data_IF_382778842837
#
_entry.id   IF_382778842837
#
_cell.length_a   1.000
_cell.length_b   1.000
_cell.length_c   1.000
_cell.angle_alpha   90.00
_cell.angle_beta   90.00
_cell.angle_gamma   90.00
#
_symmetry.space_group_name_H-M   'P 1'
#
loop_
_entity.id
_entity.type
_entity.pdbx_description
1 polymer ?
#
# COMPACT_ATOMS: atom_id res chain seq x y z
N UNK A 1 26.51 -27.46 27.83
CA UNK A 1 26.64 -26.35 28.08
C UNK A 1 25.33 -25.76 28.98
N UNK A 2 26.04 -24.93 30.00
CA UNK A 2 25.16 -24.51 30.56
C UNK A 2 23.77 -23.70 29.95
N UNK A 3 22.02 -24.10 30.06
CA UNK A 3 21.23 -23.99 29.50
C UNK A 3 20.38 -22.66 30.25
N UNK A 4 21.10 -21.99 31.15
CA UNK A 4 20.93 -20.37 31.80
C UNK A 4 21.98 -19.54 31.64
N UNK A 5 21.72 -18.48 31.76
CA UNK A 5 23.08 -17.42 31.83
C UNK A 5 23.00 -17.26 33.90
N UNK A 6 24.62 -17.28 33.42
CA UNK A 6 24.46 -17.01 35.07
C UNK A 6 25.10 -15.53 35.58
N UNK A 7 25.02 -15.59 36.42
CA UNK A 7 25.40 -13.98 37.41
C UNK A 7 27.00 -13.85 37.01
N UNK A 8 27.72 -15.21 37.24
CA UNK A 8 29.39 -14.91 36.55
C UNK A 8 29.60 -14.31 35.48
N UNK A 9 28.58 -15.21 34.58
CA UNK A 9 28.33 -14.83 32.91
C UNK A 9 28.09 -13.54 32.60
N UNK A 10 26.79 -12.66 33.28
CA UNK A 10 26.30 -11.37 33.48
C UNK A 10 27.47 -10.27 33.65
N UNK A 11 28.31 -11.11 34.74
CA UNK A 11 28.98 -9.94 35.54
C UNK A 11 30.52 -9.84 34.25
N UNK A 12 30.71 -11.15 33.60
CA UNK A 12 31.56 -10.97 32.24
C UNK A 12 31.55 -10.26 30.98
N UNK A 13 29.68 -10.40 30.96
CA UNK A 13 29.13 -9.58 29.87
C UNK A 13 29.46 -7.81 30.07
N UNK A 14 29.17 -7.78 31.67
CA UNK A 14 29.45 -6.12 31.74
C UNK A 14 30.56 -5.77 32.02
N UNK A 15 31.74 -6.00 32.21
CA UNK A 15 33.24 -5.70 32.53
C UNK A 15 33.60 -5.73 30.98
N UNK A 16 33.01 -6.90 30.06
CA UNK A 16 33.56 -6.71 28.43
C UNK A 16 32.93 -5.47 27.72
N UNK A 17 32.21 -5.10 28.03
CA UNK A 17 31.13 -3.87 27.74
C UNK A 17 31.57 -2.40 28.41
N UNK A 18 31.93 -2.80 29.01
CA UNK A 18 32.72 -1.46 29.67
C UNK A 18 34.14 -1.04 29.16
N UNK A 19 35.03 -1.96 28.94
CA UNK A 19 35.97 -2.28 28.13
C UNK A 19 36.09 -1.38 27.27
N UNK A 20 35.33 -1.67 26.03
CA UNK A 20 35.09 -0.79 24.68
C UNK A 20 34.54 0.11 25.02
N UNK A 21 35.26 1.17 24.87
CA UNK A 21 35.13 2.72 24.72
C UNK A 21 33.75 3.42 23.57
N UNK A 22 33.87 2.72 22.26
CA UNK A 22 33.27 2.60 21.21
C UNK A 22 31.23 2.06 22.20
N UNK A 23 31.36 1.27 22.69
CA UNK A 23 30.18 0.89 23.34
C UNK A 23 29.59 1.88 23.84
N UNK A 24 30.40 2.36 24.70
CA UNK A 24 29.88 3.72 26.11
C UNK A 24 29.56 4.65 25.13
N UNK A 25 30.43 5.33 24.10
CA UNK A 25 30.15 6.14 23.21
C UNK A 25 28.62 5.63 22.58
N UNK A 26 28.22 4.98 21.87
CA UNK A 26 27.14 4.58 21.06
C UNK A 26 25.73 4.69 22.15
N UNK A 27 26.30 4.04 23.64
CA UNK A 27 25.08 3.57 24.53
C UNK A 27 25.15 5.11 25.26
N UNK A 28 25.84 6.68 25.39
CA UNK A 28 25.31 7.27 25.95
C UNK A 28 24.81 8.58 24.72
N UNK A 29 25.05 8.53 23.39
CA UNK A 29 24.19 8.70 22.04
C UNK A 29 22.74 8.05 22.29
N UNK A 30 22.90 6.35 22.10
CA UNK A 30 21.31 5.83 21.91
C UNK A 30 20.27 6.02 22.99
N UNK A 31 20.84 7.09 24.29
CA UNK A 31 20.02 6.89 25.50
C UNK A 31 18.69 7.68 25.07
N UNK A 32 19.07 8.82 24.79
CA UNK A 32 18.62 10.17 24.26
C UNK A 32 18.22 10.76 22.81
N UNK A 33 19.03 9.77 22.03
CA UNK A 33 18.52 9.94 20.65
C UNK A 33 17.64 9.20 19.91
N UNK A 34 16.98 9.31 18.89
CA UNK A 34 16.77 8.22 18.12
C UNK A 34 17.71 7.55 17.22
N UNK A 35 17.31 6.34 16.86
CA UNK A 35 18.67 5.45 16.15
C UNK A 35 18.81 5.91 14.84
N UNK A 36 17.65 6.34 14.39
CA UNK A 36 17.70 6.51 12.96
C UNK A 36 18.89 8.10 13.11
N UNK A 37 18.81 8.83 14.35
CA UNK A 37 19.63 10.17 13.95
C UNK A 37 21.21 9.52 14.12
N UNK A 38 21.17 8.63 15.08
CA UNK A 38 22.21 8.47 15.40
C UNK A 38 23.46 7.40 14.62
N UNK A 39 22.38 6.81 13.94
CA UNK A 39 23.07 5.85 12.93
C UNK A 39 22.96 6.22 11.21
N UNK A 40 22.77 7.67 11.18
CA UNK A 40 22.63 8.45 9.77
C UNK A 40 24.41 7.96 9.46
N UNK A 41 24.47 7.77 8.18
CA UNK A 41 25.64 7.78 7.31
C UNK A 41 25.91 9.17 6.75
N UNK A 42 26.42 9.67 7.20
CA UNK A 42 26.62 11.43 6.90
C UNK A 42 27.19 11.42 5.62
N UNK A 43 28.19 10.56 5.69
CA UNK A 43 29.31 10.19 4.50
C UNK A 43 28.75 9.65 3.15
N UNK A 44 27.96 8.87 3.56
CA UNK A 44 27.25 8.45 2.44
C UNK A 44 25.77 9.33 1.62
N UNK A 45 25.22 10.26 2.54
CA UNK A 45 23.93 11.12 2.03
C UNK A 45 24.91 11.94 1.58
N UNK A 46 26.30 12.77 1.61
CA UNK A 46 26.66 13.88 1.48
C UNK A 46 26.80 13.52 0.05
N UNK A 47 26.87 12.27 -0.55
CA UNK A 47 27.43 11.68 -2.20
C UNK A 47 26.36 11.89 -2.55
N UNK A 48 24.90 11.81 -2.35
CA UNK A 48 23.44 11.71 -2.86
C UNK A 48 23.20 12.87 -3.43
N UNK A 49 23.15 12.66 -5.03
CA UNK A 49 23.05 13.66 -6.09
C UNK A 49 21.10 13.66 -6.06
N UNK A 50 20.49 15.00 -5.67
CA UNK A 50 19.33 15.26 -5.71
C UNK A 50 19.24 15.66 -7.33
N UNK A 51 19.67 15.87 -8.18
CA UNK A 51 19.41 16.37 -9.36
C UNK A 51 19.53 15.02 -10.32
N UNK A 52 18.30 15.21 -11.19
CA UNK A 52 18.22 14.04 -12.12
C UNK A 52 17.84 14.55 -13.38
N UNK A 53 18.90 13.33 -14.51
CA UNK A 53 18.62 13.27 -15.74
C UNK A 53 18.03 13.59 -16.87
N UNK A 54 16.44 12.77 -16.08
CA UNK A 54 15.17 12.47 -16.67
C UNK A 54 14.12 12.97 -16.01
N UNK A 55 13.36 13.86 -16.32
CA UNK A 55 11.93 14.46 -14.99
C UNK A 55 10.76 13.94 -16.43
N UNK A 56 9.75 13.61 -15.49
CA UNK A 56 8.06 13.69 -15.92
C UNK A 56 8.15 15.24 -16.32
N UNK A 57 7.80 15.62 -17.43
CA UNK A 57 7.19 16.79 -18.03
C UNK A 57 6.40 18.16 -16.77
N UNK A 58 5.86 17.41 -16.09
CA UNK A 58 5.03 17.88 -15.26
C UNK A 58 4.95 17.28 -13.69
N UNK A 59 5.97 17.76 -13.33
CA UNK A 59 5.26 17.55 -11.42
C UNK A 59 4.47 18.08 -10.67
N UNK A 60 3.42 17.05 -9.92
CA UNK A 60 2.21 17.78 -9.38
C UNK A 60 2.52 17.97 -7.76
N UNK A 61 2.22 18.79 -6.93
CA UNK A 61 2.19 18.48 -5.35
C UNK A 61 1.82 16.78 -4.50
N UNK A 62 2.87 16.86 -3.88
CA UNK A 62 2.56 15.50 -3.17
C UNK A 62 1.42 15.47 -2.45
N UNK A 63 0.01 14.29 -2.66
CA UNK A 63 -0.40 13.96 -1.92
C UNK A 63 -0.46 13.10 -0.89
N UNK A 64 -1.15 13.29 0.52
CA UNK A 64 -1.05 12.50 1.59
C UNK A 64 -2.08 11.98 2.03
N UNK A 65 -1.76 10.80 2.34
CA UNK A 65 -2.56 9.57 2.74
C UNK A 65 -3.15 9.83 4.16
N UNK A 66 -2.51 10.56 5.40
CA UNK A 66 -2.39 10.82 6.55
C UNK A 66 -2.19 8.99 7.11
N UNK A 67 -3.08 9.18 8.12
CA UNK A 67 -2.64 8.23 9.13
C UNK A 67 -4.33 6.89 8.60
N UNK A 68 -3.86 6.64 7.32
CA UNK A 68 -4.25 5.60 6.47
C UNK A 68 -3.91 4.49 5.73
N UNK A 69 -3.78 3.26 5.27
CA UNK A 69 -3.25 2.79 4.33
C UNK A 69 -3.34 2.61 2.73
N UNK A 70 -3.64 3.51 2.52
CA UNK A 70 -3.87 3.71 0.99
C UNK A 70 -3.02 4.47 -0.17
N UNK A 71 -1.55 4.26 0.39
CA UNK A 71 -0.90 4.69 -0.43
C UNK A 71 -0.89 4.06 -1.90
N UNK A 72 -1.38 2.76 -2.05
CA UNK A 72 -1.48 2.51 -3.29
C UNK A 72 -2.45 2.90 -3.99
N UNK A 73 -3.59 2.98 -3.76
CA UNK A 73 -4.92 3.96 -4.20
C UNK A 73 -4.32 5.20 -4.62
N UNK A 74 -3.67 5.90 -3.79
CA UNK A 74 -3.02 7.25 -3.92
C UNK A 74 -2.55 7.55 -5.24
N UNK A 75 -1.67 6.59 -5.09
CA UNK A 75 0.10 6.25 -6.03
C UNK A 75 -0.76 6.27 -7.39
N UNK A 76 -1.84 5.34 -8.24
CA UNK A 76 -2.84 5.28 -9.03
C UNK A 76 -3.40 6.00 -9.50
N UNK A 77 -4.53 7.04 -8.18
CA UNK A 77 -4.75 8.10 -8.61
C UNK A 77 -3.96 9.42 -9.13
N UNK A 78 -2.09 9.49 -8.67
CA UNK A 78 -1.66 10.05 -8.73
C UNK A 78 -1.35 10.29 -10.81
N UNK A 79 -1.43 8.69 -11.17
CA UNK A 79 -0.90 8.53 -12.45
C UNK A 79 -1.74 9.06 -13.38
N UNK A 80 -3.38 8.73 -13.13
CA UNK A 80 -4.49 9.22 -13.80
C UNK A 80 -4.79 10.73 -13.49
N UNK A 81 -4.24 11.99 -12.51
CA UNK A 81 -4.62 13.20 -12.15
C UNK A 81 -3.96 13.75 -13.65
N UNK A 82 -2.34 13.26 -14.01
CA UNK A 82 -1.89 14.29 -15.01
C UNK A 82 -2.25 13.98 -16.16
N UNK A 83 -3.25 12.98 -16.60
CA UNK A 83 -4.13 13.53 -17.80
C UNK A 83 -5.01 14.28 -18.07
N UNK A 84 -5.61 14.50 -16.39
CA UNK A 84 -6.66 15.17 -16.25
C UNK A 84 -6.29 16.57 -16.27
N UNK A 85 -4.84 16.90 -15.46
CA UNK A 85 -4.32 18.15 -15.77
C UNK A 85 -4.40 18.74 -17.11
N UNK A 86 -3.58 17.93 -18.03
CA UNK A 86 -3.17 17.71 -19.13
C UNK A 86 -4.94 18.51 -19.91
N UNK A 87 -5.87 17.44 -19.99
CA UNK A 87 -6.86 17.18 -21.11
C UNK A 87 -7.95 18.76 -20.14
N UNK A 88 -7.84 18.91 -19.19
CA UNK A 88 -8.23 20.52 -19.02
C UNK A 88 -7.20 21.66 -18.68
N UNK A 89 -6.22 21.48 -18.78
CA UNK A 89 -5.47 22.38 -18.75
C UNK A 89 -5.14 23.25 -17.50
N UNK A 90 -5.14 22.36 -16.29
CA UNK A 90 -5.28 22.83 -15.22
C UNK A 90 -3.97 23.02 -14.38
N UNK A 91 -3.72 24.14 -13.20
CA UNK A 91 -2.47 24.17 -12.77
C UNK A 91 -2.28 23.08 -11.70
N UNK A 92 -3.27 22.14 -11.49
CA UNK A 92 -2.94 21.31 -10.37
C UNK A 92 -4.39 20.52 -10.38
N UNK A 93 -4.85 19.39 -9.92
CA UNK A 93 -5.79 18.24 -9.77
C UNK A 93 -5.68 17.03 -8.98
N UNK A 94 -6.95 16.74 -8.08
CA UNK A 94 -6.45 15.82 -6.81
C UNK A 94 -7.86 14.75 -7.31
N UNK A 95 -7.90 13.60 -6.97
CA UNK A 95 -8.56 12.85 -6.85
C UNK A 95 -9.74 12.53 -5.82
N UNK A 96 -10.71 12.07 -5.55
CA UNK A 96 -11.29 12.02 -4.37
C UNK A 96 -10.42 10.30 -3.92
N UNK A 97 -9.81 10.44 -3.10
CA UNK A 97 -9.59 9.54 -2.46
C UNK A 97 -10.25 8.47 -1.22
N UNK A 98 -11.18 9.52 -0.47
CA UNK A 98 -12.50 8.90 0.21
C UNK A 98 -13.32 8.03 -0.63
N UNK A 99 -13.80 8.75 -1.92
CA UNK A 99 -14.65 7.88 -2.94
C UNK A 99 -13.43 6.22 -3.41
N UNK A 100 -12.82 6.50 -3.61
CA UNK A 100 -12.28 5.31 -3.82
C UNK A 100 -11.72 4.24 -2.79
N UNK A 101 -11.41 4.86 -1.50
CA UNK A 101 -11.77 4.12 -0.46
C UNK A 101 -12.84 3.43 0.11
N UNK A 102 -14.26 4.18 -0.13
CA UNK A 102 -15.53 3.86 0.15
C UNK A 102 -15.96 2.16 -0.90
N UNK A 103 -15.31 2.73 -2.39
CA UNK A 103 -15.55 1.30 -3.23
C UNK A 103 -14.84 0.10 -2.98
N UNK A 104 -13.32 0.62 -2.27
CA UNK A 104 -12.62 -0.17 -1.78
C UNK A 104 -12.71 -1.47 -1.15
N UNK A 105 -13.02 -1.00 0.22
CA UNK A 105 -14.04 -0.85 1.46
C UNK A 105 -15.49 -1.99 1.46
N UNK A 106 -16.28 -1.69 0.42
CA UNK A 106 -17.34 -2.28 -0.11
C UNK A 106 -17.08 -3.71 -0.76
N UNK A 107 -15.96 -3.89 -1.86
CA UNK A 107 -15.70 -4.51 -2.15
C UNK A 107 -14.87 -5.54 -1.49
N UNK A 108 -14.10 -5.61 -1.29
CA UNK A 108 -13.36 -5.95 0.20
C UNK A 108 -13.99 -6.89 1.25
N UNK A 109 -15.30 -5.79 1.44
CA UNK A 109 -15.65 -6.84 2.17
C UNK A 109 -16.84 -8.07 1.62
N UNK A 110 -17.75 -7.79 0.03
CA UNK A 110 -18.20 -8.61 0.17
C UNK A 110 -17.20 -9.93 -1.03
N UNK A 111 -15.68 -9.58 -0.92
CA UNK A 111 -14.73 -10.59 -1.30
C UNK A 111 -14.85 -11.21 -0.52
N UNK A 112 -14.44 -10.56 0.63
CA UNK A 112 -14.53 -11.40 1.97
C UNK A 112 -15.26 -12.61 2.00
N UNK A 113 -16.44 -12.03 2.34
CA UNK A 113 -18.00 -12.92 2.78
C UNK A 113 -18.02 -14.04 1.20
N UNK A 114 -18.00 -13.63 0.28
CA UNK A 114 -17.70 -14.43 -0.95
C UNK A 114 -16.53 -15.93 -0.47
N UNK A 115 -15.57 -15.34 -0.27
CA UNK A 115 -14.32 -16.47 0.68
C UNK A 115 -14.71 -16.91 1.76
N UNK A 116 -15.36 -16.54 2.37
CA UNK A 116 -16.18 -17.53 4.30
C UNK A 116 -17.25 -18.11 3.80
N UNK A 117 -18.09 -17.87 2.66
CA UNK A 117 -18.88 -18.69 1.70
C UNK A 117 -18.16 -20.21 0.91
N UNK A 118 -17.27 -20.33 0.54
CA UNK A 118 -16.37 -21.14 -0.25
C UNK A 118 -15.66 -21.56 0.42
N UNK A 119 -15.23 -21.31 1.83
CA UNK A 119 -14.20 -22.05 2.73
C UNK A 119 -15.06 -22.44 3.49
N UNK A 120 -16.10 -22.79 3.51
CA UNK A 120 -17.20 -22.65 4.70
C UNK A 120 -17.13 -24.56 5.89
N UNK A 121 -16.66 -25.24 4.81
CA UNK A 121 -15.98 -26.49 5.37
C UNK A 121 -14.87 -26.52 6.01
N UNK A 122 -14.06 -25.78 5.66
CA UNK A 122 -13.00 -25.65 6.40
C UNK A 122 -13.00 -25.50 7.78
N UNK A 123 -11.88 -26.07 8.54
CA UNK A 123 -11.68 -25.91 10.23
C UNK A 123 -11.54 -24.67 10.37
N UNK A 124 -12.17 -23.70 11.54
CA UNK A 124 -11.68 -22.39 12.21
C UNK A 124 -10.33 -22.30 12.76
N UNK A 125 -9.79 -23.55 13.14
CA UNK A 125 -7.92 -23.54 13.54
C UNK A 125 -7.79 -23.06 11.86
N UNK A 126 -7.87 -23.51 10.67
CA UNK A 126 -7.31 -23.26 9.52
C UNK A 126 -6.66 -22.30 9.18
N UNK A 127 -5.43 -22.69 8.88
CA UNK A 127 -4.33 -21.48 8.52
C UNK A 127 -5.32 -21.05 7.54
N UNK A 128 -6.02 -21.20 6.94
CA UNK A 128 -6.81 -20.10 5.81
C UNK A 128 -7.55 -19.23 6.73
N UNK A 129 -8.46 -20.10 6.99
CA UNK A 129 -9.62 -19.47 7.84
C UNK A 129 -8.79 -18.22 8.58
N UNK A 130 -8.03 -18.59 9.73
CA UNK A 130 -7.10 -17.19 10.84
C UNK A 130 -6.96 -16.56 9.91
N UNK A 131 -6.24 -16.89 8.54
CA UNK A 131 -5.97 -15.57 7.44
C UNK A 131 -7.07 -14.57 7.22
N UNK A 132 -8.01 -15.33 6.85
CA UNK A 132 -8.85 -14.23 6.21
C UNK A 132 -9.68 -13.75 6.97
N UNK A 133 -10.22 -14.63 8.48
CA UNK A 133 -10.49 -13.73 10.10
C UNK A 133 -9.67 -12.37 10.54
N UNK A 134 -8.45 -12.30 10.32
CA UNK A 134 -7.48 -11.67 10.52
C UNK A 134 -7.72 -9.84 10.39
N UNK A 135 -7.77 -10.01 9.17
CA UNK A 135 -7.94 -8.35 8.28
C UNK A 135 -9.07 -8.20 7.06
N UNK A 136 -10.12 -8.60 7.04
CA UNK A 136 -11.02 -8.95 5.88
C UNK A 136 -11.07 -7.62 5.30
N UNK A 137 -10.71 -6.19 5.54
CA UNK A 137 -11.24 -4.79 5.13
C UNK A 137 -10.19 -4.32 4.85
N UNK A 138 -8.86 -4.50 5.21
CA UNK A 138 -7.61 -3.87 5.32
C UNK A 138 -7.05 -2.68 4.09
N UNK A 139 -6.12 -1.87 4.48
CA UNK A 139 -6.20 -0.82 3.58
C UNK A 139 -5.47 -0.96 2.58
N UNK A 140 -4.64 -1.99 2.12
CA UNK A 140 -3.58 -2.10 1.28
C UNK A 140 -4.06 -2.64 0.13
N UNK A 141 -3.51 -2.56 -0.98
CA UNK A 141 -3.93 -3.36 -2.32
C UNK A 141 -2.87 -3.20 -3.16
N UNK A 142 -3.09 -3.56 -4.42
CA UNK A 142 -2.15 -4.11 -5.83
C UNK A 142 -2.76 -3.03 -6.85
N UNK A 143 -1.72 -3.23 -7.78
CA UNK A 143 -2.26 -2.54 -8.75
C UNK A 143 -3.80 -3.14 -9.86
N UNK A 144 -3.16 -4.51 -9.85
CA UNK A 144 -4.84 -5.16 -10.49
C UNK A 144 -6.16 -5.10 -9.70
N UNK A 145 -5.88 -4.98 -8.25
CA UNK A 145 -7.16 -4.25 -7.36
C UNK A 145 -7.59 -2.57 -8.05
N UNK A 146 -6.43 -1.91 -7.98
CA UNK A 146 -6.89 -0.38 -8.23
C UNK A 146 -7.66 -0.66 -9.73
N UNK A 147 -7.00 -0.63 -10.73
CA UNK A 147 -7.29 -0.88 -11.81
C UNK A 147 -8.81 -1.72 -11.54
N UNK A 148 -8.94 -2.93 -11.18
CA UNK A 148 -10.72 -3.42 -10.95
C UNK A 148 -11.65 -2.10 -10.55
N UNK A 149 -10.96 -1.35 -9.41
CA UNK A 149 -12.10 -0.32 -8.88
C UNK A 149 -11.95 0.83 -9.88
N UNK A 150 -11.46 1.38 -10.83
CA UNK A 150 -11.38 2.20 -11.43
C UNK A 150 -12.54 1.57 -12.79
N UNK A 151 -11.97 0.43 -13.01
CA UNK A 151 -13.29 0.28 -14.07
C UNK A 151 -14.49 0.08 -13.72
N UNK A 152 -14.54 -0.47 -12.34
CA UNK A 152 -16.36 -0.19 -11.69
C UNK A 152 -16.48 0.77 -11.43
N UNK A 153 -16.23 1.67 -11.24
CA UNK A 153 -17.13 2.79 -10.09
C UNK A 153 -16.20 4.06 -10.93
N UNK A 154 -15.00 4.28 -11.57
CA UNK A 154 -14.55 5.04 -12.22
C UNK A 154 -14.57 5.90 -11.18
N UNK A 155 -13.47 7.42 -10.93
CA UNK A 155 -13.19 8.21 -10.47
C UNK A 155 -13.71 9.54 -10.06
N UNK A 156 -13.37 10.08 -8.85
CA UNK A 156 -14.15 11.52 -9.09
C UNK A 156 -13.23 12.89 -8.22
N UNK A 157 -13.96 14.43 -9.15
CA UNK A 157 -12.60 14.81 -8.31
C UNK A 157 -12.44 15.17 -6.64
N UNK A 158 -11.80 15.39 -6.20
CA UNK A 158 -11.84 15.27 -4.49
C UNK A 158 -12.86 16.31 -3.97
N UNK A 159 -13.45 17.37 -4.44
CA UNK A 159 -14.11 18.73 -3.91
C UNK A 159 -15.48 17.38 -4.15
N UNK A 160 -15.92 16.98 -5.27
CA UNK A 160 -17.33 15.79 -5.23
C UNK A 160 -17.28 15.17 -3.85
N UNK A 161 -16.44 14.30 -3.17
CA UNK A 161 -16.66 13.56 -2.61
C UNK A 161 -15.32 13.68 -1.80
N UNK A 162 -14.97 14.92 -0.30
CA UNK A 162 -14.01 15.10 -0.45
C UNK A 162 -13.50 14.31 1.39
N UNK A 163 -12.57 14.18 1.70
CA UNK A 163 -11.92 13.54 2.90
C UNK A 163 -12.86 13.67 4.23
N UNK A 164 -13.05 12.68 4.74
CA UNK A 164 -13.83 12.66 5.98
C UNK A 164 -12.54 12.47 7.48
N UNK A 165 -12.99 12.53 8.57
CA UNK A 165 -11.90 12.33 9.28
C UNK A 165 -11.01 10.38 9.49
N UNK A 166 -12.47 10.21 8.83
CA UNK A 166 -12.33 8.34 8.52
C UNK A 166 -11.68 8.03 7.88
N UNK A 167 -11.87 8.62 6.56
CA UNK A 167 -11.05 8.33 5.50
C UNK A 167 -9.49 8.49 5.77
N UNK A 168 -9.56 9.76 6.63
CA UNK A 168 -7.76 10.66 6.88
C UNK A 168 -7.48 9.47 7.98
N UNK A 169 -7.83 8.99 8.65
CA UNK A 169 -7.89 8.09 10.27
C UNK A 169 -8.29 6.88 10.19
N UNK A 170 -8.41 5.75 9.39
CA UNK A 170 -9.15 5.03 9.01
C UNK A 170 -9.26 3.60 10.53
N UNK A 171 -8.33 3.47 11.29
CA UNK A 171 -8.01 2.72 12.46
C UNK A 171 -9.88 2.22 12.55
N UNK A 172 -10.08 3.04 13.59
CA UNK A 172 -11.75 2.83 14.31
C UNK A 172 -12.93 2.30 12.53
N UNK A 173 -12.95 2.62 11.68
CA UNK A 173 -13.67 2.62 11.27
C UNK A 173 -13.12 0.80 10.79
N UNK A 174 -11.93 0.63 10.19
CA UNK A 174 -11.52 -0.74 10.08
C UNK A 174 -11.88 -1.63 11.13
N UNK A 175 -11.62 -1.23 12.53
CA UNK A 175 -12.04 -2.18 13.73
C UNK A 175 -13.62 -2.61 13.20
N UNK A 176 -14.94 -1.57 13.33
CA UNK A 176 -15.96 -1.36 13.18
C UNK A 176 -16.42 -2.96 12.32
N UNK A 177 -15.72 -2.23 11.07
CA UNK A 177 -15.93 -2.95 9.75
C UNK A 177 -15.86 -4.63 10.02
N UNK A 178 -14.63 -5.01 10.43
CA UNK A 178 -13.44 -6.21 10.60
C UNK A 178 -14.41 -6.84 11.91
N UNK A 179 -14.68 -6.22 13.39
CA UNK A 179 -15.70 -6.91 13.72
C UNK A 179 -16.91 -7.33 13.24
N UNK A 180 -17.94 -6.39 12.53
CA UNK A 180 -19.27 -6.84 11.95
C UNK A 180 -18.83 -7.86 10.76
N UNK A 181 -17.71 -8.02 9.58
CA UNK A 181 -17.40 -9.07 9.16
C UNK A 181 -17.16 -10.93 9.63
N UNK A 182 -16.74 -10.53 10.78
CA UNK A 182 -16.08 -11.46 12.00
C UNK A 182 -17.64 -12.32 12.33
N UNK A 183 -18.76 -11.15 12.42
CA UNK A 183 -19.66 -11.69 13.25
C UNK A 183 -20.76 -12.37 11.69
N UNK A 184 -21.06 -11.92 10.66
CA UNK A 184 -21.24 -12.35 9.39
C UNK A 184 -20.79 -13.39 8.83
N UNK A 185 -19.34 -13.51 9.43
CA UNK A 185 -18.50 -15.11 8.76
C UNK A 185 -19.04 -15.94 9.99
N UNK A 186 -19.11 -15.88 11.08
CA UNK A 186 -19.73 -17.12 11.88
C UNK A 186 -21.22 -17.29 11.42
N UNK A 187 -22.18 -16.52 11.23
CA UNK A 187 -23.56 -16.45 11.10
C UNK A 187 -23.49 -17.61 9.64
N UNK A 188 -22.54 -17.10 8.29
CA UNK A 188 -22.49 -17.41 7.13
C UNK A 188 -22.03 -19.17 7.04
N UNK A 189 -21.00 -19.44 7.77
CA UNK A 189 -20.41 -20.62 7.95
C UNK A 189 -21.29 -21.52 9.22
N UNK A 190 -22.14 -21.28 9.53
CA UNK A 190 -22.98 -22.16 10.66
C UNK A 190 -24.51 -22.07 9.73
N UNK A 191 -24.95 -21.65 8.48
CA UNK A 191 -26.22 -21.63 7.76
C UNK A 191 -26.06 -22.75 6.81
N UNK A 192 -27.24 -23.24 5.90
CA UNK A 192 -27.25 -24.08 4.71
C UNK A 192 -26.77 -23.23 3.82
N UNK A 193 -25.98 -23.62 2.94
CA UNK A 193 -25.13 -22.90 1.86
C UNK A 193 -26.44 -22.43 0.75
N UNK A 194 -27.66 -23.05 0.65
CA UNK A 194 -28.59 -22.30 -0.25
C UNK A 194 -29.31 -21.11 0.46
N UNK A 195 -29.07 -20.68 1.45
CA UNK A 195 -29.29 -19.08 2.13
C UNK A 195 -28.39 -18.20 2.17
N UNK A 196 -27.32 -18.78 1.30
CA UNK A 196 -26.08 -17.94 1.76
C UNK A 196 -26.07 -16.50 0.75
N UNK A 197 -26.72 -16.64 -0.28
CA UNK A 197 -27.24 -15.69 -0.96
C UNK A 197 -27.31 -14.46 -0.54
N UNK A 198 -28.95 -14.49 0.14
CA UNK A 198 -29.69 -14.06 0.80
C UNK A 198 -29.64 -13.06 1.69
N UNK A 199 -28.57 -13.79 2.91
CA UNK A 199 -27.63 -13.26 4.11
C UNK A 199 -27.06 -12.48 3.98
N UNK A 200 -26.48 -13.05 2.88
CA UNK A 200 -25.18 -11.91 1.90
C UNK A 200 -25.32 -10.44 1.52
N UNK A 201 -26.61 -10.63 0.52
CA UNK A 201 -27.03 -9.22 0.74
C UNK A 201 -27.90 -7.86 1.72
N UNK A 202 -28.22 -8.74 2.78
CA UNK A 202 -28.45 -7.91 4.02
C UNK A 202 -27.26 -7.50 4.77
N UNK A 203 -26.56 -8.28 4.56
CA UNK A 203 -25.08 -8.12 4.96
C UNK A 203 -24.09 -6.96 4.40
N UNK A 204 -24.24 -6.95 3.09
CA UNK A 204 -23.10 -6.37 1.97
C UNK A 204 -24.17 -4.73 2.61
N UNK A 205 -25.57 -4.77 2.42
CA UNK A 205 -26.27 -3.60 3.03
C UNK A 205 -26.09 -2.84 4.47
N UNK A 206 -25.98 -3.42 4.98
CA UNK A 206 -25.30 -3.08 6.60
C UNK A 206 -23.81 -2.72 6.29
N UNK A 207 -23.27 -3.17 5.92
CA UNK A 207 -21.78 -2.90 5.42
C UNK A 207 -21.70 -1.09 4.76
N UNK A 208 -22.50 -1.29 3.58
CA UNK A 208 -23.04 -0.05 2.50
C UNK A 208 -23.47 1.08 4.10
N UNK A 209 -24.15 0.82 4.44
CA UNK A 209 -24.95 1.43 5.52
C UNK A 209 -23.67 2.28 6.40
N UNK A 210 -22.46 1.38 7.15
CA UNK A 210 -21.63 1.83 8.08
C UNK A 210 -20.78 2.82 7.26
N UNK A 211 -20.64 2.45 6.05
CA UNK A 211 -19.40 2.91 4.98
C UNK A 211 -19.87 4.23 4.78
N UNK A 212 -21.43 4.97 4.26
CA UNK A 212 -21.96 5.64 4.35
C UNK A 212 -21.90 6.51 5.65
N UNK A 213 -21.88 6.15 6.63
CA UNK A 213 -21.85 7.13 7.96
C UNK A 213 -20.28 7.62 7.69
N UNK A 214 -19.56 6.84 7.56
CA UNK A 214 -17.87 7.31 8.06
C UNK A 214 -17.77 8.12 6.37
N UNK A 215 -18.02 7.94 5.70
CA UNK A 215 -17.14 8.20 4.55
C UNK A 215 -18.04 8.95 3.58
N UNK A 216 -19.29 9.25 4.18
CA UNK A 216 -20.67 10.28 3.44
C UNK A 216 -20.97 9.03 2.06
N UNK A 217 -22.08 9.33 1.37
CA UNK A 217 -22.35 8.54 0.18
C UNK A 217 -21.74 8.86 -0.84
N UNK A 218 -21.24 7.75 -1.75
CA UNK A 218 -20.25 8.49 -2.97
C UNK A 218 -21.73 8.62 -4.42
N UNK A 219 -21.05 9.63 -4.92
CA UNK A 219 -22.21 10.43 -5.93
C UNK A 219 -22.15 9.38 -7.01
N UNK A 220 -23.22 9.36 -7.32
CA UNK A 220 -23.70 8.90 -8.44
C UNK A 220 -23.78 9.68 -10.09
N UNK A 221 -23.39 10.93 -10.04
CA UNK A 221 -23.08 11.94 -11.06
C UNK A 221 -22.01 12.83 -10.17
N UNK A 222 -21.81 13.14 -11.62
CA UNK A 222 -20.42 14.94 -10.67
C UNK A 222 -21.00 15.98 -12.21
N UNK A 223 -21.02 17.02 -10.32
CA UNK A 223 -21.34 18.57 -11.09
C UNK A 223 -20.46 18.83 -9.88
N UNK A 224 -18.88 19.36 -10.93
CA UNK A 224 -18.03 20.15 -10.76
C UNK A 224 -17.69 21.23 -11.81
N UNK A 225 -17.04 21.92 -10.90
CA UNK A 225 -16.16 23.50 -11.91
C UNK A 225 -15.02 23.83 -11.22
N UNK A 226 -14.12 24.56 -11.97
CA UNK A 226 -13.31 24.91 -11.85
C UNK A 226 -12.19 26.15 -12.47
N UNK A 227 -11.48 26.68 -12.46
CA UNK A 227 -10.66 27.33 -13.70
C UNK A 227 -9.46 26.75 -14.25
N UNK A 228 -9.32 26.69 -15.10
CA UNK A 228 -7.80 26.40 -16.07
C UNK A 228 -6.96 27.34 -15.77
N UNK A 229 -5.45 27.00 -16.27
CA UNK A 229 -4.59 27.61 -15.98
C UNK A 229 -4.71 29.40 -16.56
N UNK A 230 -5.35 29.18 -17.47
CA UNK A 230 -5.74 30.95 -18.05
C UNK A 230 -6.89 31.33 -17.04
N UNK A 231 -7.42 30.33 -16.59
CA UNK A 231 -8.50 31.77 -15.43
C UNK A 231 -9.67 31.26 -16.02
N UNK A 232 -10.16 30.34 -17.16
CA UNK A 232 -10.94 30.03 -17.85
C UNK A 232 -11.84 29.09 -16.63
N UNK A 233 -13.43 29.63 -16.48
CA UNK A 233 -14.11 28.65 -15.78
C UNK A 233 -14.52 27.56 -16.78
N UNK A 234 -14.24 26.12 -16.14
CA UNK A 234 -14.77 25.00 -16.54
C UNK A 234 -15.78 24.66 -15.91
N UNK A 235 -17.32 23.92 -16.45
CA UNK A 235 -18.29 23.08 -15.85
C UNK A 235 -18.08 21.96 -16.39
N UNK A 236 -18.54 20.87 -15.52
CA UNK A 236 -18.90 19.50 -15.49
C UNK A 236 -20.23 19.22 -15.07
N UNK A 237 -21.31 19.04 -15.55
CA UNK A 237 -22.42 18.27 -15.00
C UNK A 237 -22.60 17.32 -15.44
N UNK A 238 -23.73 16.77 -14.81
CA UNK A 238 -24.17 15.03 -15.17
C UNK A 238 -23.29 14.23 -15.30
N UNK A 239 -22.34 14.12 -15.31
CA UNK A 239 -21.10 13.32 -16.04
C UNK A 239 -20.98 11.63 -14.91
N UNK A 240 -20.98 10.64 -15.08
CA UNK A 240 -20.72 9.83 -14.52
C UNK A 240 -18.85 9.72 -13.93
N UNK A 241 -19.08 9.13 -13.11
CA UNK A 241 -17.72 8.61 -12.80
C UNK A 241 -16.52 8.00 -13.43
N UNK A 242 -17.04 7.02 -14.42
CA UNK A 242 -17.16 6.03 -15.23
C UNK A 242 -16.48 6.77 -16.81
N UNK A 243 -17.34 8.11 -17.11
CA UNK A 243 -17.54 9.13 -17.83
C UNK A 243 -16.28 10.24 -18.07
N UNK A 244 -16.35 10.59 -16.68
CA UNK A 244 -15.08 11.53 -16.49
C UNK A 244 -13.89 10.96 -16.50
N UNK A 245 -13.78 9.46 -16.06
CA UNK A 245 -12.37 8.57 -16.07
C UNK A 245 -12.17 8.78 -17.66
N UNK A 246 -13.22 8.01 -18.03
CA UNK A 246 -12.89 7.43 -19.53
C UNK A 246 -12.33 8.82 -20.52
N UNK A 247 -13.14 10.34 -19.95
CA UNK A 247 -12.93 10.98 -21.19
C UNK A 247 -11.52 12.26 -20.55
N UNK A 248 -11.12 12.26 -19.76
CA UNK A 248 -10.29 13.39 -18.75
C UNK A 248 -9.13 12.10 -18.25
N UNK A 249 -8.90 10.87 -17.65
CA UNK A 249 -8.13 10.16 -17.18
C UNK A 249 -7.37 9.02 -17.85
N UNK A 250 -8.19 8.95 -19.12
CA UNK A 250 -7.67 7.45 -19.46
C UNK A 250 -5.92 7.33 -19.91
N UNK A 251 -5.33 6.92 -18.86
CA UNK A 251 -4.05 6.58 -19.70
C UNK A 251 -3.88 4.81 -19.32
N UNK A 252 -5.18 4.26 -20.49
CA UNK A 252 -4.89 3.28 -20.75
C UNK A 252 -4.29 1.75 -19.37
N UNK A 253 -5.19 2.13 -18.09
CA UNK A 253 -4.20 1.14 -16.87
C UNK A 253 -4.72 0.02 -17.27
N UNK A 254 -5.66 -1.03 -18.02
CA UNK A 254 -5.73 -2.22 -18.51
C UNK A 254 -4.63 -2.98 -18.70
N UNK A 255 -3.35 -1.87 -20.03
CA UNK A 255 -2.47 -2.52 -20.40
C UNK A 255 -0.97 -2.59 -19.74
N UNK A 256 -1.19 -1.93 -18.70
CA UNK A 256 -0.06 -1.30 -17.96
C UNK A 256 0.12 -3.10 -17.29
N UNK A 257 1.40 -4.14 -16.90
CA UNK A 257 1.54 -4.91 -16.31
C UNK A 257 2.32 -4.41 -14.43
N UNK A 258 2.00 -5.63 -13.87
CA UNK A 258 2.90 -5.09 -12.43
C UNK A 258 4.53 -6.14 -12.88
N UNK A 259 5.58 -5.57 -12.80
CA UNK A 259 6.58 -5.96 -12.44
C UNK A 259 7.59 -6.01 -11.04
N UNK A 260 7.76 -7.27 -10.60
CA UNK A 260 8.01 -7.56 -9.17
C UNK A 260 9.80 -7.98 -9.15
N UNK A 261 10.10 -7.77 -8.05
CA UNK A 261 11.85 -8.18 -8.11
C UNK A 261 11.62 -9.51 -6.86
N UNK A 262 11.77 -10.55 -7.16
CA UNK A 262 11.67 -11.71 -5.74
C UNK A 262 12.89 -12.60 -6.44
N UNK A 263 13.71 -12.21 -6.02
CA UNK A 263 14.86 -13.02 -5.89
C UNK A 263 14.96 -14.24 -4.88
N UNK A 264 14.01 -14.96 -4.47
CA UNK A 264 14.08 -16.11 -4.03
C UNK A 264 14.07 -17.33 -4.99
N UNK A 265 14.54 -18.53 -4.32
CA UNK A 265 14.92 -19.70 -4.49
C UNK A 265 13.63 -20.49 -5.11
N UNK A 266 12.41 -20.49 -4.51
CA UNK A 266 11.30 -21.00 -4.96
C UNK A 266 10.56 -19.96 -6.09
N UNK A 267 10.94 -18.47 -6.32
CA UNK A 267 10.51 -17.66 -7.58
C UNK A 267 11.17 -17.49 -8.57
N UNK A 268 10.78 -18.22 -9.69
CA UNK A 268 11.86 -18.15 -10.63
C UNK A 268 11.50 -16.90 -11.44
N UNK A 269 12.47 -16.50 -11.82
CA UNK A 269 12.25 -15.18 -12.81
C UNK A 269 11.77 -15.46 -14.24
N UNK A 270 11.29 -14.64 -14.59
CA UNK A 270 10.33 -14.69 -16.06
C UNK A 270 8.68 -15.64 -15.67
N UNK A 271 8.15 -15.70 -14.82
CA UNK A 271 7.30 -16.46 -14.67
C UNK A 271 6.40 -15.39 -13.56
N UNK A 272 5.06 -15.80 -14.46
CA UNK A 272 4.24 -15.01 -13.43
C UNK A 272 3.35 -15.73 -12.18
N UNK A 273 3.10 -14.85 -11.11
CA UNK A 273 2.85 -15.32 -9.91
C UNK A 273 1.79 -14.34 -9.82
N UNK A 274 0.83 -15.16 -8.48
CA UNK A 274 -0.48 -14.57 -8.06
C UNK A 274 -0.52 -14.82 -6.62
N UNK A 275 -1.06 -13.75 -5.54
CA UNK A 275 -1.70 -14.12 -4.31
C UNK A 275 -2.82 -14.46 -4.11
N UNK A 276 -2.84 -15.52 -3.64
CA UNK A 276 -4.20 -16.57 -3.01
C UNK A 276 -4.97 -15.78 -2.27
N UNK A 277 -6.32 -15.28 -2.42
CA UNK A 277 -7.65 -14.79 -1.31
C UNK A 277 -6.77 -13.34 -0.98
N UNK A 278 -5.95 -12.52 -2.15
CA UNK A 278 -5.90 -11.29 -1.62
C UNK A 278 -6.46 -10.53 -3.20
N UNK A 279 -7.46 -9.82 -3.14
CA UNK A 279 -8.30 -9.00 -4.30
C UNK A 279 -9.20 -8.40 -3.48
N UNK A 280 -9.89 -7.78 -4.62
CA UNK A 280 -11.18 -6.61 -3.60
C UNK A 280 -12.31 -7.46 -4.68
N UNK A 281 -13.10 -6.79 -5.94
CA UNK A 281 -13.94 -6.98 -7.35
C UNK A 281 -13.63 -8.27 -7.14
N UNK A 282 -14.97 -9.14 -6.70
CA UNK A 282 -14.77 -10.79 -7.21
C UNK A 282 -15.16 -10.76 -8.69
N UNK A 283 -15.22 -10.43 -9.61
CA UNK A 283 -15.81 -10.56 -10.72
C UNK A 283 -14.73 -9.79 -11.61
N UNK A 284 -14.06 -9.25 -11.28
CA UNK A 284 -12.31 -8.82 -11.58
C UNK A 284 -11.50 -9.45 -11.55
N UNK A 285 -10.01 -8.62 -12.33
CA UNK A 285 -9.28 -9.39 -12.86
C UNK A 285 -8.54 -9.82 -11.26
N UNK A 286 -7.64 -10.88 -11.56
CA UNK A 286 -6.92 -11.97 -10.40
C UNK A 286 -5.47 -11.08 -10.14
N UNK A 287 -4.85 -10.79 -9.50
CA UNK A 287 -3.54 -10.04 -9.33
C UNK A 287 -2.61 -10.46 -9.90
N UNK A 288 -1.69 -10.23 -10.61
CA UNK A 288 -0.64 -10.59 -11.52
C UNK A 288 0.33 -10.09 -11.64
N UNK A 289 1.90 -11.03 -11.07
CA UNK A 289 2.73 -10.14 -11.45
C UNK A 289 3.91 -11.18 -11.96
N UNK A 290 4.50 -10.17 -13.44
CA UNK A 290 6.16 -10.72 -13.81
C UNK A 290 7.08 -10.50 -12.66
N UNK A 291 7.56 -11.64 -12.44
CA UNK A 291 8.63 -11.73 -11.72
C UNK A 291 10.16 -11.57 -12.72
N UNK A 292 10.74 -10.39 -12.27
CA UNK A 292 11.92 -10.54 -13.46
C UNK A 292 13.17 -10.08 -12.43
N UNK A 293 14.06 -9.69 -13.13
CA UNK A 293 15.65 -9.44 -12.42
C UNK A 293 15.36 -8.22 -12.62
N UNK A 294 16.23 -7.18 -11.36
CA UNK A 294 16.24 -6.41 -10.84
C UNK A 294 16.33 -5.36 -12.20
N UNK A 295 17.34 -5.34 -12.63
CA UNK A 295 18.03 -4.87 -14.15
C UNK A 295 17.17 -4.96 -15.01
N UNK A 296 15.84 -5.54 -15.51
CA UNK A 296 15.27 -5.55 -16.34
C UNK A 296 14.04 -4.65 -15.90
N UNK A 297 13.66 -4.45 -14.64
CA UNK A 297 12.60 -3.70 -13.61
C UNK A 297 13.15 -2.06 -13.78
N UNK A 298 14.31 -2.26 -13.30
CA UNK A 298 15.11 -0.64 -13.64
C UNK A 298 15.43 0.02 -14.98
N UNK A 299 15.63 -1.22 -16.40
CA UNK A 299 15.10 -0.82 -17.50
C UNK A 299 13.79 -0.45 -17.90
N UNK A 300 12.41 -1.20 -17.52
CA UNK A 300 11.46 -0.77 -17.69
C UNK A 300 10.95 0.99 -17.10
N UNK A 301 11.54 0.73 -15.56
CA UNK A 301 10.77 1.75 -15.02
C UNK A 301 11.79 3.58 -15.64
N UNK A 302 13.06 3.09 -15.92
CA UNK A 302 14.01 4.27 -16.40
C UNK A 302 13.10 4.44 -17.89
N UNK A 303 12.86 3.81 -18.68
CA UNK A 303 12.26 3.66 -20.69
C UNK A 303 11.07 4.67 -20.01
N UNK A 304 10.01 3.95 -19.24
CA UNK A 304 8.85 4.99 -18.95
C UNK A 304 8.83 6.12 -18.93
N UNK A 305 9.72 6.53 -17.73
CA UNK A 305 10.41 7.57 -17.43
C UNK A 305 10.72 8.99 -18.54
N UNK A 306 11.73 8.19 -19.56
CA UNK A 306 12.23 8.84 -20.64
C UNK A 306 10.80 8.82 -21.55
N UNK A 307 10.17 8.28 -21.60
CA UNK A 307 8.71 8.48 -22.43
C UNK A 307 7.63 9.69 -22.01
N UNK A 308 8.28 9.98 -20.93
CA UNK A 308 6.77 10.71 -19.95
C UNK A 308 5.98 10.16 -19.30
N UNK A 309 6.11 8.90 -18.95
CA UNK A 309 5.47 8.12 -18.25
C UNK A 309 5.31 7.88 -16.87
N UNK A 310 4.61 8.45 -16.09
CA UNK A 310 5.38 8.20 -14.61
C UNK A 310 5.01 6.47 -14.71
N UNK A 311 5.72 6.28 -12.80
CA UNK A 311 5.64 4.45 -12.69
C UNK A 311 5.05 4.24 -11.73
N UNK A 312 4.27 3.68 -11.00
CA UNK A 312 3.60 3.06 -10.09
C UNK A 312 4.80 2.31 -9.33
N UNK A 313 5.58 2.56 -8.07
CA UNK A 313 5.97 2.33 -7.28
C UNK A 313 6.15 1.71 -6.06
N UNK A 314 6.26 0.07 -5.72
CA UNK A 314 6.18 -0.18 -4.76
C UNK A 314 7.40 -0.80 -3.98
N UNK A 315 7.97 -0.10 -2.61
CA UNK A 315 9.22 -0.89 -2.11
C UNK A 315 8.98 -0.99 -0.36
N UNK A 316 10.16 -1.59 -0.15
CA UNK A 316 10.02 -1.52 1.56
C UNK A 316 10.90 -0.45 1.67
N UNK A 317 10.01 0.90 2.52
CA UNK A 317 10.48 1.90 3.04
C UNK A 317 10.79 2.35 4.40
N UNK A 318 10.33 1.50 5.12
CA UNK A 318 10.42 1.24 6.75
C UNK A 318 11.49 1.09 6.57
N UNK A 319 12.84 0.52 6.78
CA UNK A 319 14.26 0.42 6.85
C UNK A 319 15.43 0.58 6.56
N UNK A 320 15.08 1.46 5.58
CA UNK A 320 16.41 2.48 4.96
C UNK A 320 15.86 3.61 4.13
N UNK A 321 14.73 4.17 4.84
CA UNK A 321 14.30 5.53 4.44
C UNK A 321 14.22 6.70 5.84
N UNK A 322 15.08 8.06 5.76
CA UNK A 322 15.21 8.58 6.32
C UNK A 322 14.36 9.96 5.93
N UNK A 323 13.21 10.04 6.57
CA UNK A 323 12.25 11.10 6.35
C UNK A 323 12.53 12.27 6.38
N UNK A 324 13.29 12.93 7.20
CA UNK A 324 13.73 14.50 7.42
C UNK A 324 14.65 14.65 5.90
N UNK A 325 15.41 14.06 5.52
CA UNK A 325 16.69 14.20 4.36
C UNK A 325 15.77 13.44 3.11
N UNK A 326 14.55 13.13 3.08
CA UNK A 326 14.13 12.60 1.58
C UNK A 326 14.42 11.32 1.08
N UNK A 327 15.51 10.75 1.48
CA UNK A 327 16.44 9.41 0.96
C UNK A 327 15.83 7.98 1.37
N UNK A 328 15.94 7.38 0.94
CA UNK A 328 15.70 6.03 0.21
C UNK A 328 17.12 5.78 -0.26
N UNK A 329 17.81 4.86 0.72
CA UNK A 329 19.37 4.34 0.35
C UNK A 329 19.50 3.44 1.18
N UNK A 330 19.89 1.98 0.47
CA UNK A 330 20.65 0.83 1.66
C UNK A 330 21.62 1.41 2.53
N UNK A 331 22.24 2.24 2.43
CA UNK A 331 23.42 2.97 3.24
C UNK A 331 23.69 4.25 4.07
N UNK A 332 22.16 4.92 3.90
CA UNK A 332 21.58 5.53 4.94
C UNK A 332 21.90 5.41 6.32
N UNK A 333 22.17 4.25 6.73
CA UNK A 333 21.84 3.89 8.08
C UNK A 333 23.49 3.23 8.19
N UNK A 334 24.46 3.21 9.05
CA UNK A 334 25.51 2.50 9.63
C UNK A 334 25.43 2.09 10.96
N UNK A 335 24.27 1.03 11.10
CA UNK A 335 23.84 0.10 12.08
C UNK A 335 25.12 -0.37 12.77
N UNK A 336 26.08 -0.83 11.99
CA UNK A 336 27.46 -1.90 12.15
C UNK A 336 28.76 -1.00 12.91
N UNK A 337 28.48 -0.01 12.63
CA UNK A 337 29.61 0.94 13.11
C UNK A 337 29.09 1.68 15.14
N UNK A 338 27.56 1.52 14.47
CA UNK A 338 26.47 2.12 16.37
C UNK A 338 26.61 0.91 16.85
N UNK A 339 26.72 -0.43 16.58
CA UNK A 339 26.14 -1.30 17.54
C UNK A 339 27.64 -2.36 17.44
N UNK A 340 28.80 -2.29 16.81
CA UNK A 340 29.94 -2.73 16.81
C UNK A 340 29.68 -4.32 16.74
N UNK A 341 28.88 -4.34 15.62
CA UNK A 341 28.58 -6.01 15.34
C UNK A 341 27.99 -5.70 13.54
N UNK A 342 28.22 -7.22 13.42
CA UNK A 342 28.01 -7.63 11.56
C UNK A 342 26.15 -7.67 11.75
N UNK A 343 25.46 -7.22 10.63
CA UNK A 343 24.37 -7.91 10.32
C UNK A 343 24.05 -8.48 9.16
N UNK A 344 24.86 -9.73 8.84
CA UNK A 344 25.20 -10.39 7.71
C UNK A 344 24.14 -11.30 6.71
N UNK A 345 22.57 -11.28 7.31
CA UNK A 345 21.39 -11.64 6.50
C UNK A 345 21.67 -10.31 5.28
N UNK A 346 21.11 -11.32 4.32
CA UNK A 346 20.92 -10.72 3.05
C UNK A 346 18.87 -11.45 2.76
N UNK A 347 18.86 -11.15 1.29
CA UNK A 347 17.62 -11.79 1.02
C UNK A 347 17.54 -13.23 0.73
N UNK A 348 18.67 -13.76 0.38
CA UNK A 348 18.89 -15.07 0.04
C UNK A 348 18.89 -15.59 1.52
N UNK A 349 19.04 -15.19 2.54
CA UNK A 349 19.00 -15.87 3.53
C UNK A 349 17.86 -16.73 4.25
N UNK A 350 17.55 -17.94 4.25
CA UNK A 350 15.92 -18.58 4.51
C UNK A 350 15.51 -17.81 5.48
N UNK A 351 16.19 -17.20 6.34
CA UNK A 351 15.51 -16.64 7.66
C UNK A 351 14.87 -15.18 7.19
N UNK A 352 15.76 -14.51 6.55
CA UNK A 352 15.13 -13.05 5.95
C UNK A 352 13.95 -12.71 5.21
N UNK A 353 13.73 -13.93 4.57
CA UNK A 353 12.39 -14.29 3.82
C UNK A 353 11.12 -14.32 4.57
N UNK A 354 11.21 -15.46 6.07
CA UNK A 354 9.99 -15.98 6.58
C UNK A 354 9.15 -15.02 7.49
N UNK A 355 9.84 -14.11 7.37
CA UNK A 355 8.80 -12.65 7.90
C UNK A 355 8.13 -11.80 6.84
N UNK A 356 8.98 -11.81 5.26
CA UNK A 356 8.23 -10.86 4.33
C UNK A 356 6.64 -11.13 4.11
N UNK A 357 5.84 -10.40 4.71
CA UNK A 357 4.75 -10.31 4.28
C UNK A 357 4.81 -10.01 2.80
N UNK A 358 3.59 -9.97 1.59
CA UNK A 358 3.19 -9.34 0.59
C UNK A 358 3.49 -8.61 0.36
N UNK A 359 3.30 -7.51 1.10
CA UNK A 359 3.71 -6.24 1.01
C UNK A 359 5.29 -5.79 1.12
N UNK A 360 5.96 -6.85 1.08
CA UNK A 360 7.23 -6.56 1.28
C UNK A 360 8.23 -6.86 -0.06
N UNK A 361 7.63 -7.54 -0.80
CA UNK A 361 7.55 -7.96 -2.09
C UNK A 361 7.49 -7.38 -3.24
N UNK A 362 7.12 -5.98 -2.81
CA UNK A 362 6.83 -5.02 -4.34
C UNK A 362 7.58 -4.17 -4.59
#
# INVERSE_FOLDING_TARGET
MAKNISLSTIKTFKNKFLRNNKNTASRNALIKNDLANVALNWENFSQINHNFSNLIKKELPATNQMASGRCWGFAGLNLMRLQVVDSLELNTFEFSQNYFMFWDKLEKANYFLENIIKSRDESYESRLITHLLKAPVQDGGQWDMFVNLINKYGAVPKDVMPETNHSSKSGAMNYILTHKLREFASILRKKPAKNSAALKKDMMETIYNLLAMFLGQPPDVINWSTRNKDNRHIVISDMTPIDFCKKYADINIKDKVCLIHAPMSNKKFNTMYTVEYLGNVVEGQIIKYLNVDIKELKKSAMDSIKNNEAVWFGCDVGKRFSRDMGVLDMGIYDYENVFQTSFKMNKQTPVSYTHLRAHETQ
#
